data_IF_844422238082
#
_entry.id   IF_844422238082
#
_cell.length_a   1.000
_cell.length_b   1.000
_cell.length_c   1.000
_cell.angle_alpha   90.00
_cell.angle_beta   90.00
_cell.angle_gamma   90.00
#
_symmetry.space_group_name_H-M   'P 1'
#
loop_
_entity.id
_entity.type
_entity.pdbx_description
1 polymer ?
#
# COMPACT_ATOMS: atom_id res chain seq x y z
N UNK A 1 -16.05 67.08 68.06
CA UNK A 1 -14.73 67.40 67.02
C UNK A 1 -14.47 66.25 65.58
N UNK A 2 -14.01 66.84 64.86
CA UNK A 2 -14.53 66.08 63.25
C UNK A 2 -13.71 65.07 63.03
N UNK A 3 -14.15 64.14 61.30
CA UNK A 3 -13.71 63.57 60.68
C UNK A 3 -13.78 61.78 61.20
N UNK A 4 -14.82 61.21 60.35
CA UNK A 4 -14.93 60.62 59.18
C UNK A 4 -13.91 59.55 58.92
N UNK A 5 -13.78 58.50 57.94
CA UNK A 5 -14.84 57.69 57.67
C UNK A 5 -14.65 55.86 57.33
N UNK A 6 -16.21 55.32 57.94
CA UNK A 6 -16.03 53.67 57.14
C UNK A 6 -15.32 52.76 56.89
N UNK A 7 -14.98 51.78 57.51
CA UNK A 7 -15.19 50.40 56.60
C UNK A 7 -15.79 49.00 57.79
N UNK A 8 -16.16 47.66 57.90
CA UNK A 8 -16.77 47.34 56.71
C UNK A 8 -17.77 46.37 57.69
N UNK A 9 -18.90 46.50 57.11
CA UNK A 9 -20.23 45.58 58.14
C UNK A 9 -20.08 43.53 57.58
N UNK A 10 -19.17 43.04 58.44
CA UNK A 10 -19.37 41.47 57.87
C UNK A 10 -20.89 40.65 58.38
N UNK A 11 -21.41 40.22 56.96
CA UNK A 11 -21.87 39.36 57.49
C UNK A 11 -21.98 37.61 56.79
N UNK A 12 -21.86 37.38 57.60
CA UNK A 12 -21.91 35.51 57.14
C UNK A 12 -23.19 35.19 56.04
N UNK A 13 -22.35 34.63 54.91
CA UNK A 13 -23.82 33.92 54.48
C UNK A 13 -23.05 32.18 53.91
N UNK A 14 -23.45 31.52 53.91
CA UNK A 14 -23.31 29.86 54.26
C UNK A 14 -22.34 29.33 52.85
N UNK A 15 -21.41 29.03 52.63
CA UNK A 15 -20.61 28.18 51.42
C UNK A 15 -21.56 26.47 51.47
N UNK A 16 -22.42 26.17 51.17
CA UNK A 16 -22.96 25.09 49.77
C UNK A 16 -21.38 24.81 49.43
N UNK A 17 -21.11 23.59 49.58
CA UNK A 17 -20.66 22.44 49.03
C UNK A 17 -20.93 21.95 47.98
N UNK A 18 -20.53 22.19 46.57
CA UNK A 18 -20.82 21.83 45.49
C UNK A 18 -19.39 20.61 44.95
N UNK A 19 -19.79 19.50 45.37
CA UNK A 19 -18.94 18.38 45.45
C UNK A 19 -18.16 17.84 44.09
N UNK A 20 -17.74 17.57 43.93
CA UNK A 20 -16.82 17.31 42.32
C UNK A 20 -17.03 16.09 41.30
N UNK A 21 -18.16 16.55 40.81
CA UNK A 21 -19.32 15.80 39.85
C UNK A 21 -18.41 15.76 38.49
N UNK A 22 -17.40 17.00 38.02
CA UNK A 22 -17.29 17.02 36.73
C UNK A 22 -15.76 16.49 36.76
N UNK A 23 -15.01 16.30 37.60
CA UNK A 23 -13.40 15.74 37.84
C UNK A 23 -13.47 13.86 37.67
N UNK A 24 -14.91 13.40 38.74
CA UNK A 24 -15.01 11.88 38.77
C UNK A 24 -15.46 11.20 36.98
N UNK A 25 -16.32 12.18 36.40
CA UNK A 25 -16.62 11.60 35.18
C UNK A 25 -15.71 12.04 33.74
N UNK A 26 -14.80 12.96 34.22
CA UNK A 26 -13.53 12.93 33.27
C UNK A 26 -12.80 12.06 33.32
N UNK A 27 -12.35 11.49 34.82
CA UNK A 27 -11.51 10.30 35.21
C UNK A 27 -11.72 9.25 34.80
N UNK A 28 -13.66 8.77 34.77
CA UNK A 28 -13.93 7.62 34.59
C UNK A 28 -13.88 7.56 33.24
N UNK A 29 -14.15 8.63 32.28
CA UNK A 29 -14.52 8.16 30.37
C UNK A 29 -12.45 8.36 30.24
N UNK A 30 -11.75 8.89 31.05
CA UNK A 30 -10.25 8.26 30.54
C UNK A 30 -9.92 6.88 31.22
N UNK A 31 -10.13 6.67 31.94
CA UNK A 31 -10.03 5.23 32.44
C UNK A 31 -10.48 4.27 31.95
N UNK A 32 -11.92 4.35 30.95
CA UNK A 32 -12.76 3.65 30.46
C UNK A 32 -11.97 3.03 28.55
N UNK A 33 -11.78 4.50 28.39
CA UNK A 33 -10.93 5.05 27.36
C UNK A 33 -9.52 4.54 27.13
N UNK A 34 -8.85 4.61 27.98
CA UNK A 34 -7.42 3.50 28.60
C UNK A 34 -7.76 2.32 28.68
N UNK A 35 -8.69 1.68 29.37
CA UNK A 35 -8.80 -0.08 29.51
C UNK A 35 -9.34 -0.12 28.07
N UNK A 36 -10.20 0.41 27.37
CA UNK A 36 -10.76 0.05 25.91
C UNK A 36 -9.53 -0.30 24.87
N UNK A 37 -8.36 0.88 24.87
CA UNK A 37 -7.56 0.98 23.99
C UNK A 37 -6.49 -0.53 24.44
N UNK A 38 -6.23 -0.84 26.03
CA UNK A 38 -5.44 -1.61 26.32
C UNK A 38 -6.21 -2.98 25.67
N UNK A 39 -7.67 -3.43 26.16
CA UNK A 39 -8.06 -4.42 26.00
C UNK A 39 -8.42 -4.76 24.27
N UNK A 40 -8.27 -4.35 23.33
CA UNK A 40 -8.00 -4.37 21.96
C UNK A 40 -6.70 -4.74 21.84
N UNK A 41 -5.90 -3.42 22.14
CA UNK A 41 -4.35 -3.80 21.89
C UNK A 41 -3.87 -5.32 22.66
N UNK A 42 -4.56 -5.81 23.69
CA UNK A 42 -4.01 -6.85 24.46
C UNK A 42 -4.99 -8.24 23.61
N UNK A 43 -6.33 -8.08 23.85
CA UNK A 43 -7.04 -8.67 22.64
C UNK A 43 -6.00 -9.41 21.56
N UNK A 44 -5.85 -8.38 20.51
CA UNK A 44 -4.66 -8.41 19.41
C UNK A 44 -3.62 -9.12 19.57
N UNK A 45 -3.21 -9.36 20.79
CA UNK A 45 -1.83 -9.53 20.74
C UNK A 45 -1.87 -11.33 21.30
N UNK A 46 -3.04 -11.60 21.81
CA UNK A 46 -2.88 -12.98 22.46
C UNK A 46 -3.89 -13.44 21.59
N UNK A 47 -4.70 -13.24 20.41
CA UNK A 47 -5.33 -14.07 19.66
C UNK A 47 -6.87 -14.57 19.93
N UNK A 48 -7.36 -13.61 20.93
CA UNK A 48 -8.65 -13.84 21.21
C UNK A 48 -9.51 -13.51 20.62
N UNK A 49 -10.80 -13.72 19.94
CA UNK A 49 -11.30 -13.20 19.12
C UNK A 49 -12.22 -11.96 19.43
N UNK A 50 -11.61 -11.13 19.06
CA UNK A 50 -12.17 -9.67 19.26
C UNK A 50 -14.09 -9.52 18.96
N UNK A 51 -13.88 -10.28 17.66
CA UNK A 51 -15.22 -11.06 17.38
C UNK A 51 -16.18 -11.41 18.24
N UNK A 52 -15.76 -12.31 19.47
CA UNK A 52 -16.31 -12.99 20.63
C UNK A 52 -17.29 -12.25 21.53
N UNK A 53 -16.51 -10.79 21.75
CA UNK A 53 -16.41 -10.02 23.02
C UNK A 53 -17.07 -8.83 23.04
N UNK A 54 -17.36 -8.42 21.76
CA UNK A 54 -18.18 -7.24 21.67
C UNK A 54 -19.98 -7.75 21.27
N UNK A 55 -20.89 -7.27 21.42
CA UNK A 55 -21.89 -7.30 21.23
C UNK A 55 -22.57 -6.41 20.52
N UNK A 56 -23.34 -6.69 19.61
CA UNK A 56 -24.50 -6.30 18.32
C UNK A 56 -24.46 -4.77 18.52
N UNK A 57 -24.48 -4.18 19.52
CA UNK A 57 -25.04 -2.65 20.01
C UNK A 57 -23.97 -1.77 20.02
N UNK A 58 -22.73 -2.58 20.50
CA UNK A 58 -21.07 -1.88 21.02
C UNK A 58 -20.51 -1.95 19.11
N UNK A 59 -20.86 -3.07 18.35
CA UNK A 59 -20.61 -2.95 17.37
C UNK A 59 -21.64 -1.72 16.53
N UNK A 60 -22.54 -1.66 16.34
CA UNK A 60 -23.03 -0.75 15.34
C UNK A 60 -22.70 0.94 16.36
N UNK A 61 -22.10 1.31 17.47
CA UNK A 61 -21.72 2.35 17.69
C UNK A 61 -20.50 2.56 17.57
N UNK A 62 -19.64 1.86 17.64
CA UNK A 62 -18.18 1.70 16.72
C UNK A 62 -18.09 1.99 14.90
N UNK A 63 -19.26 1.18 14.84
CA UNK A 63 -19.54 1.94 13.26
C UNK A 63 -19.96 3.38 13.16
N UNK A 64 -20.84 3.64 14.01
CA UNK A 64 -21.39 4.88 13.96
C UNK A 64 -20.26 5.98 14.66
N UNK A 65 -19.00 6.37 15.37
CA UNK A 65 -17.73 7.11 15.08
C UNK A 65 -17.05 7.23 14.22
N UNK A 66 -17.91 8.41 13.22
CA UNK A 66 -17.28 9.19 11.35
C UNK A 66 -16.34 9.65 12.56
N UNK A 67 -15.04 9.33 12.49
CA UNK A 67 -13.92 9.94 12.80
C UNK A 67 -13.86 11.01 11.66
N UNK A 68 -13.71 12.88 12.38
CA UNK A 68 -13.21 13.28 11.35
C UNK A 68 -12.29 13.38 10.59
N UNK A 69 -11.69 12.71 9.61
CA UNK A 69 -10.30 12.48 9.34
C UNK A 69 -10.06 13.64 8.52
N UNK A 70 -10.61 14.46 8.35
CA UNK A 70 -10.48 16.06 7.67
C UNK A 70 -9.14 16.72 7.52
N UNK A 71 -9.01 16.93 8.63
CA UNK A 71 -7.73 17.88 8.95
C UNK A 71 -6.16 16.82 8.93
N UNK A 72 -6.16 15.13 8.63
CA UNK A 72 -5.46 14.66 8.41
C UNK A 72 -4.64 14.95 6.99
N UNK A 73 -3.42 14.92 6.77
CA UNK A 73 -2.84 15.45 5.50
C UNK A 73 -1.80 14.27 5.31
N UNK A 74 -1.60 13.20 6.44
CA UNK A 74 -0.16 12.42 5.79
C UNK A 74 -1.07 10.85 6.17
N UNK A 75 -0.98 9.55 5.54
CA UNK A 75 -1.79 8.36 5.71
C UNK A 75 -0.89 7.88 4.61
N UNK A 76 -1.65 6.14 4.76
CA UNK A 76 -1.47 5.19 4.29
C UNK A 76 -2.81 4.67 3.18
N UNK A 77 -2.17 4.56 1.98
CA UNK A 77 -3.86 4.18 1.17
C UNK A 77 -2.83 2.99 0.87
N UNK A 78 -4.39 2.06 0.73
CA UNK A 78 -4.23 0.70 0.14
C UNK A 78 -5.93 0.09 -0.66
N UNK A 79 -5.46 0.23 -1.96
CA UNK A 79 -6.23 -0.51 -2.78
C UNK A 79 -6.74 -1.95 -2.45
N UNK A 80 -8.43 -2.22 -2.64
CA UNK A 80 -9.22 -3.49 -1.91
C UNK A 80 -10.04 -4.24 -2.62
N UNK A 81 -10.19 -4.90 -3.02
CA UNK A 81 -11.67 -5.57 -3.46
C UNK A 81 -11.93 -6.84 -2.33
N UNK A 82 -12.99 -7.93 -2.57
CA UNK A 82 -13.51 -8.07 -1.18
C UNK A 82 -12.90 -9.76 -1.06
N UNK A 83 -12.07 -10.18 -1.87
CA UNK A 83 -10.92 -11.42 -2.09
C UNK A 83 -10.14 -10.87 -1.05
N UNK A 84 -9.55 -9.38 -1.38
CA UNK A 84 -8.32 -9.00 -0.82
C UNK A 84 -8.76 -8.76 0.77
N UNK A 85 -9.66 -8.46 1.67
CA UNK A 85 -9.64 -8.37 2.58
C UNK A 85 -9.04 -9.02 4.12
N UNK A 86 -8.69 -9.92 3.75
CA UNK A 86 -8.09 -10.72 4.48
C UNK A 86 -6.37 -10.46 4.45
N UNK A 87 -5.86 -10.25 3.52
CA UNK A 87 -4.83 -9.64 3.52
C UNK A 87 -4.59 -8.70 3.54
N UNK A 88 -5.63 -7.13 3.70
CA UNK A 88 -5.40 -6.22 3.47
C UNK A 88 -6.16 -6.03 5.14
N UNK A 89 -6.30 -6.36 6.08
CA UNK A 89 -7.27 -6.47 7.12
C UNK A 89 -5.51 -6.72 7.86
N UNK A 90 -5.29 -7.73 7.47
CA UNK A 90 -3.82 -8.35 8.17
C UNK A 90 -2.85 -7.43 8.45
N UNK A 91 -2.82 -6.89 7.07
CA UNK A 91 -1.56 -5.13 6.89
C UNK A 91 -1.71 -3.93 7.59
N UNK A 92 -3.39 -4.12 7.76
CA UNK A 92 -3.96 -3.08 9.23
C UNK A 92 -3.09 -3.84 10.28
N UNK A 93 -3.49 -4.89 10.80
CA UNK A 93 -2.91 -5.62 11.83
C UNK A 93 -1.32 -5.64 12.40
N UNK A 94 -0.53 -5.51 11.04
CA UNK A 94 0.94 -5.96 11.26
C UNK A 94 1.50 -4.41 11.22
N UNK A 95 0.65 -3.57 10.48
CA UNK A 95 1.39 -2.39 10.67
C UNK A 95 1.10 -1.31 11.83
N UNK A 96 -0.09 -2.26 12.74
CA UNK A 96 -0.39 -1.62 14.25
C UNK A 96 0.32 -2.12 14.87
N UNK A 97 1.37 -3.69 15.03
CA UNK A 97 2.54 -3.94 16.00
C UNK A 97 3.43 -3.52 15.23
N UNK A 98 4.02 -3.07 14.21
CA UNK A 98 5.16 -2.21 14.34
C UNK A 98 5.09 -0.95 14.50
N UNK A 99 3.81 -0.17 15.24
CA UNK A 99 3.67 1.19 15.45
C UNK A 99 3.62 1.89 14.78
N UNK A 100 2.94 1.62 13.61
CA UNK A 100 2.68 2.74 12.99
C UNK A 100 1.09 3.44 13.40
N UNK A 101 1.29 4.55 13.39
CA UNK A 101 -0.38 5.57 13.48
C UNK A 101 -1.18 6.22 12.77
N UNK A 102 -0.75 5.93 11.64
CA UNK A 102 -1.10 6.73 10.19
C UNK A 102 -2.13 6.06 10.16
N UNK A 103 -3.24 7.40 9.96
CA UNK A 103 -4.54 6.86 8.79
C UNK A 103 -3.93 6.08 7.48
N UNK A 104 -5.08 4.96 7.74
CA UNK A 104 -5.12 4.13 6.75
C UNK A 104 -6.70 4.17 5.92
N UNK A 105 -6.34 4.60 4.72
CA UNK A 105 -7.59 5.30 3.89
C UNK A 105 -7.94 3.45 2.90
N UNK A 106 -8.89 2.94 2.80
CA UNK A 106 -8.64 1.42 1.97
C UNK A 106 -9.64 1.93 0.74
N UNK A 107 -9.17 2.14 -0.53
CA UNK A 107 -9.69 2.62 -1.66
C UNK A 107 -10.36 0.91 -2.32
N UNK A 108 -11.87 1.11 -2.80
CA UNK A 108 -12.45 0.25 -3.63
C UNK A 108 -13.32 0.81 -4.45
N UNK A 109 -13.72 0.04 -5.89
CA UNK A 109 -14.61 0.92 -7.27
C UNK A 109 -15.97 0.40 -6.93
N UNK A 110 -16.69 0.96 -6.99
CA UNK A 110 -17.81 0.85 -7.90
C UNK A 110 -18.63 -0.51 -7.05
N UNK A 111 -18.47 -0.48 -5.50
CA UNK A 111 -19.36 -1.66 -5.03
C UNK A 111 -18.55 -2.86 -5.07
N UNK A 112 -17.36 -2.99 -5.34
CA UNK A 112 -16.35 -4.05 -4.75
C UNK A 112 -16.73 -4.67 -3.65
N UNK A 113 -16.57 -3.85 -2.64
CA UNK A 113 -16.56 -4.13 -1.41
C UNK A 113 -18.52 -4.83 -0.51
N UNK A 114 -18.35 -5.72 -0.35
CA UNK A 114 -19.38 -6.29 0.42
C UNK A 114 -19.81 -5.94 2.01
N UNK A 115 -20.97 -5.89 2.49
CA UNK A 115 -20.70 -5.05 3.53
C UNK A 115 -20.28 -5.90 4.73
N UNK A 116 -20.40 -7.15 5.03
CA UNK A 116 -19.27 -8.17 5.09
C UNK A 116 -17.88 -7.43 5.44
N UNK A 117 -17.25 -7.27 4.56
CA UNK A 117 -15.66 -6.41 4.48
C UNK A 117 -16.03 -5.37 5.24
N UNK A 118 -16.92 -4.45 5.06
CA UNK A 118 -17.16 -3.24 5.45
C UNK A 118 -17.20 -3.37 7.10
N UNK A 119 -17.74 -4.35 7.40
CA UNK A 119 -17.65 -4.41 8.75
C UNK A 119 -16.21 -5.02 9.14
N UNK A 120 -15.82 -5.96 8.83
CA UNK A 120 -14.25 -6.30 9.20
C UNK A 120 -13.24 -5.16 10.14
N UNK A 121 -13.42 -4.39 8.15
CA UNK A 121 -11.98 -3.33 8.32
C UNK A 121 -12.63 -2.60 9.72
N UNK A 122 -13.79 -1.97 10.01
CA UNK A 122 -14.33 -0.54 10.54
C UNK A 122 -14.12 -1.63 12.14
N UNK A 123 -14.53 -2.79 12.35
CA UNK A 123 -13.80 -3.62 13.41
C UNK A 123 -12.69 -3.09 13.97
N UNK A 124 -12.28 -3.60 12.88
CA UNK A 124 -10.43 -3.59 13.10
C UNK A 124 -9.42 -2.91 13.50
N UNK A 125 -9.82 -1.20 13.21
CA UNK A 125 -9.22 -0.37 13.61
C UNK A 125 -9.98 1.11 13.29
N UNK A 126 -9.98 1.65 14.49
CA UNK A 126 -10.50 3.35 14.54
C UNK A 126 -10.14 4.34 13.53
N UNK A 127 -8.76 3.59 13.19
CA UNK A 127 -8.55 4.84 12.11
C UNK A 127 -8.07 4.58 10.63
N UNK A 128 -9.08 3.91 10.22
CA UNK A 128 -9.65 3.52 8.77
C UNK A 128 -10.67 4.30 8.15
N UNK A 129 -10.81 4.40 7.28
CA UNK A 129 -11.57 5.47 5.99
C UNK A 129 -11.72 4.50 4.82
N UNK A 130 -13.03 3.98 4.44
CA UNK A 130 -13.08 3.54 3.32
C UNK A 130 -14.04 4.35 2.38
N UNK A 131 -13.47 4.35 1.17
CA UNK A 131 -13.73 5.12 -0.08
C UNK A 131 -14.08 4.52 -1.30
N UNK A 132 -15.29 4.58 -1.64
CA UNK A 132 -15.56 4.52 -3.04
C UNK A 132 -15.33 5.47 -4.19
N UNK A 133 -14.00 5.42 -4.44
CA UNK A 133 -13.39 6.42 -5.26
C UNK A 133 -14.17 6.41 -6.97
N UNK A 134 -14.56 5.00 -7.45
CA UNK A 134 -15.49 4.97 -8.85
C UNK A 134 -16.67 5.83 -8.35
N UNK A 135 -17.61 5.81 -7.41
CA UNK A 135 -18.64 6.48 -7.45
C UNK A 135 -18.38 7.74 -7.07
N UNK A 136 -17.33 8.36 -6.31
CA UNK A 136 -17.22 9.86 -6.12
C UNK A 136 -16.79 10.23 -7.28
N UNK A 137 -15.80 10.02 -8.28
CA UNK A 137 -15.77 10.46 -9.57
C UNK A 137 -16.84 10.44 -10.58
N UNK A 138 -17.58 9.46 -10.34
CA UNK A 138 -19.19 9.39 -11.53
C UNK A 138 -19.99 10.44 -10.84
N UNK A 139 -20.30 10.67 -9.60
CA UNK A 139 -21.04 11.75 -8.95
C UNK A 139 -20.52 13.23 -9.14
N UNK A 140 -19.09 13.19 -9.33
CA UNK A 140 -18.12 14.30 -9.79
C UNK A 140 -18.28 14.96 -11.36
N UNK A 141 -19.23 13.91 -11.90
CA UNK A 141 -18.63 14.21 -13.82
C UNK A 141 -17.35 14.24 -13.96
N UNK A 142 -16.20 13.35 -13.51
CA UNK A 142 -15.26 13.11 -13.93
C UNK A 142 -14.99 11.80 -13.84
N UNK A 143 -15.39 10.71 -14.09
CA UNK A 143 -15.71 9.90 -15.05
C UNK A 143 -17.30 9.19 -15.53
N UNK A 144 -17.29 8.74 -16.32
CA UNK A 144 -18.11 7.80 -16.93
C UNK A 144 -18.55 6.74 -16.40
N UNK A 145 -20.39 6.81 -15.85
CA UNK A 145 -20.61 5.28 -15.15
C UNK A 145 -20.16 4.14 -15.63
N UNK A 146 -20.59 4.09 -17.20
CA UNK A 146 -19.89 3.05 -17.79
C UNK A 146 -18.63 2.68 -17.92
N UNK A 147 -17.52 3.25 -17.34
CA UNK A 147 -16.55 3.06 -17.46
C UNK A 147 -15.45 2.68 -16.33
N UNK A 148 -16.29 3.14 -15.42
CA UNK A 148 -16.19 2.92 -13.87
C UNK A 148 -15.68 1.40 -13.46
N UNK A 149 -15.92 0.35 -14.17
CA UNK A 149 -15.26 -0.92 -13.92
C UNK A 149 -13.77 -1.40 -14.46
N UNK A 150 -13.25 0.14 -15.60
CA UNK A 150 -11.82 0.04 -16.50
C UNK A 150 -11.06 0.52 -15.09
N UNK A 151 -11.33 0.90 -14.25
CA UNK A 151 -10.79 1.36 -12.58
C UNK A 151 -10.11 0.31 -12.09
N UNK A 152 -10.92 -1.18 -11.93
CA UNK A 152 -10.53 -2.02 -10.87
C UNK A 152 -9.24 -2.52 -11.45
N UNK A 153 -8.76 -3.37 -10.31
CA UNK A 153 -7.85 -4.03 -10.21
C UNK A 153 -6.43 -2.82 -10.22
N UNK A 154 -5.56 -3.05 -10.72
CA UNK A 154 -4.23 -1.94 -10.99
C UNK A 154 -4.27 -1.17 -11.32
N UNK A 155 -5.13 -0.20 -11.89
CA UNK A 155 -5.86 0.75 -12.57
C UNK A 155 -6.56 1.60 -11.26
N UNK A 156 -7.08 1.45 -9.82
CA UNK A 156 -7.37 1.74 -9.12
C UNK A 156 -6.30 2.54 -8.25
N UNK A 157 -5.06 2.15 -8.01
CA UNK A 157 -4.06 2.72 -7.67
C UNK A 157 -3.67 4.17 -7.73
N UNK A 158 -3.79 4.82 -9.26
CA UNK A 158 -3.42 5.71 -9.62
C UNK A 158 -4.46 7.09 -9.41
N UNK A 159 -5.77 6.28 -9.58
CA UNK A 159 -6.72 6.83 -9.13
C UNK A 159 -7.28 7.58 -7.63
N UNK A 160 -6.97 5.78 -7.08
CA UNK A 160 -6.87 6.42 -5.80
C UNK A 160 -5.71 7.80 -5.03
N UNK A 161 -4.91 7.29 -5.65
CA UNK A 161 -3.54 8.83 -5.34
C UNK A 161 -4.40 9.87 -5.95
N UNK A 162 -4.75 9.90 -7.04
CA UNK A 162 -5.49 11.64 -7.56
C UNK A 162 -6.50 11.96 -6.33
N UNK A 163 -7.12 10.89 -6.35
CA UNK A 163 -7.95 11.41 -5.24
C UNK A 163 -7.93 11.94 -3.87
N UNK A 164 -7.09 11.05 -2.95
CA UNK A 164 -7.18 11.66 -1.74
C UNK A 164 -6.68 12.95 -1.43
N UNK A 165 -7.17 13.07 -0.23
CA UNK A 165 -7.59 14.55 0.22
C UNK A 165 -5.96 14.30 0.90
N UNK A 166 -5.20 13.30 1.18
CA UNK A 166 -4.13 13.54 1.68
C UNK A 166 -2.68 14.00 0.96
N UNK A 167 -1.81 14.53 1.71
CA UNK A 167 -0.56 15.11 0.89
C UNK A 167 0.91 14.27 0.58
N UNK A 168 0.62 13.57 1.83
CA UNK A 168 1.81 12.59 1.73
C UNK A 168 1.20 11.30 2.12
N UNK A 169 1.65 10.63 0.88
CA UNK A 169 0.97 9.45 0.57
C UNK A 169 1.76 7.95 0.87
N UNK A 170 2.13 7.12 1.53
CA UNK A 170 2.50 5.75 1.05
C UNK A 170 1.10 4.91 0.87
N UNK A 171 1.77 4.68 -0.58
CA UNK A 171 0.85 3.68 -1.23
C UNK A 171 1.08 2.25 -1.01
N UNK A 172 0.55 1.41 -0.54
CA UNK A 172 0.57 0.24 -0.40
C UNK A 172 -0.03 -0.67 -0.95
N UNK A 173 0.75 -1.95 -1.75
CA UNK A 173 -0.17 -3.13 -1.82
C UNK A 173 -1.01 -4.10 -0.85
N UNK A 174 -2.06 -4.47 -1.42
CA UNK A 174 -3.24 -5.28 0.29
C UNK A 174 -2.02 -6.37 0.42
N UNK A 175 -1.49 -6.92 -0.36
CA UNK A 175 -0.72 -8.36 -0.11
C UNK A 175 0.94 -7.92 0.10
N UNK A 176 1.15 -6.65 0.49
CA UNK A 176 2.14 -6.81 1.07
C UNK A 176 3.12 -7.12 2.66
N UNK A 177 3.76 -7.60 2.49
CA UNK A 177 4.28 -8.20 3.71
C UNK A 177 5.88 -7.34 4.38
N UNK A 178 5.32 -6.33 5.67
CA UNK A 178 5.95 -5.69 5.99
C UNK A 178 7.15 -5.74 7.24
N UNK A 179 8.36 -5.67 7.09
CA UNK A 179 8.96 -6.19 8.36
C UNK A 179 9.22 -4.33 8.83
N UNK A 180 9.11 -3.13 8.65
CA UNK A 180 9.47 -2.23 9.23
C UNK A 180 8.15 -1.84 9.16
N UNK A 181 8.37 -0.51 10.06
CA UNK A 181 7.18 0.61 10.28
C UNK A 181 7.24 1.51 8.99
N UNK A 182 6.25 1.31 7.49
CA UNK A 182 6.30 2.33 6.41
C UNK A 182 6.89 3.86 7.30
N UNK A 183 6.10 4.23 8.12
CA UNK A 183 6.46 5.92 8.63
C UNK A 183 8.02 6.44 8.68
N UNK A 184 8.77 5.12 8.65
CA UNK A 184 10.31 5.48 8.34
C UNK A 184 10.66 6.18 7.13
N UNK A 185 9.88 6.23 5.66
CA UNK A 185 9.99 6.30 4.53
C UNK A 185 10.15 7.66 4.36
N UNK A 186 9.14 8.61 4.99
CA UNK A 186 8.67 9.68 5.40
C UNK A 186 10.30 10.46 5.91
N UNK A 187 11.59 9.76 6.45
CA UNK A 187 12.75 10.29 7.05
C UNK A 187 13.62 9.80 6.00
N UNK A 188 13.35 9.38 4.89
CA UNK A 188 14.72 8.76 4.29
C UNK A 188 15.11 10.24 3.22
N UNK A 189 16.58 9.98 2.71
CA UNK A 189 17.01 11.24 2.20
C UNK A 189 16.18 11.50 0.79
N UNK A 190 15.94 10.86 0.19
CA UNK A 190 14.94 10.71 -1.19
C UNK A 190 13.84 11.31 -1.15
N UNK A 191 12.96 11.01 -0.15
CA UNK A 191 11.60 11.70 0.07
C UNK A 191 11.85 13.19 0.78
N UNK A 192 12.94 13.49 1.66
CA UNK A 192 13.00 14.57 2.28
C UNK A 192 13.77 15.56 0.61
N UNK A 193 14.86 15.53 -0.19
CA UNK A 193 15.10 16.29 -1.24
C UNK A 193 13.75 16.12 -2.47
N UNK A 194 12.98 15.35 -2.44
CA UNK A 194 11.84 15.06 -3.87
C UNK A 194 10.17 14.92 -2.94
N UNK A 195 10.32 14.11 -2.36
CA UNK A 195 8.71 14.48 -1.47
C UNK A 195 8.22 12.90 -2.44
N UNK A 196 9.53 12.41 -2.84
CA UNK A 196 9.32 10.71 -3.45
C UNK A 196 9.90 9.96 -3.00
N UNK A 197 9.32 8.22 -3.05
CA UNK A 197 10.09 7.38 -3.06
C UNK A 197 9.71 6.09 -4.12
N UNK A 198 10.33 5.95 -4.87
CA UNK A 198 9.75 5.11 -5.48
C UNK A 198 11.18 3.59 -5.67
N UNK A 199 10.36 2.49 -5.96
CA UNK A 199 11.17 1.27 -6.01
C UNK A 199 11.60 0.85 -7.47
N UNK A 200 12.51 -0.12 -7.58
CA UNK A 200 13.02 -0.46 -8.90
C UNK A 200 12.40 -1.76 -9.18
N UNK A 201 11.71 -2.27 -10.38
CA UNK A 201 11.55 -3.17 -10.84
C UNK A 201 12.34 -4.36 -11.13
N UNK A 202 12.03 -5.28 -11.75
CA UNK A 202 13.33 -6.49 -12.15
C UNK A 202 14.19 -5.54 -13.73
N UNK A 203 14.95 -5.95 -13.60
CA UNK A 203 15.69 -5.70 -15.20
C UNK A 203 15.38 -6.13 -16.14
N UNK A 204 14.76 -6.21 -16.45
CA UNK A 204 14.07 -7.91 -17.74
C UNK A 204 13.89 -6.87 -19.17
N UNK A 205 14.75 -7.67 -19.98
CA UNK A 205 15.57 -7.09 -21.38
C UNK A 205 14.65 -7.39 -22.47
N UNK A 206 13.63 -7.53 -22.27
CA UNK A 206 12.43 -7.90 -23.16
C UNK A 206 11.78 -6.98 -23.74
N UNK A 207 11.36 -7.08 -25.14
CA UNK A 207 10.54 -5.77 -26.32
C UNK A 207 9.03 -5.67 -25.79
N UNK A 208 8.76 -5.52 -24.42
CA UNK A 208 7.28 -5.40 -24.06
C UNK A 208 7.23 -4.25 -23.23
N UNK A 209 6.35 -3.68 -23.19
CA UNK A 209 5.97 -2.28 -22.01
C UNK A 209 6.45 -1.12 -22.80
N UNK A 210 7.77 -0.82 -21.73
CA UNK A 210 8.62 0.98 -22.20
C UNK A 210 9.05 0.03 -23.22
N UNK A 211 9.51 -1.07 -23.75
CA UNK A 211 10.66 -1.37 -24.56
C UNK A 211 9.67 -1.69 -26.08
N UNK A 212 8.68 -1.72 -25.71
CA UNK A 212 7.66 -2.47 -27.10
C UNK A 212 7.88 -1.20 -28.31
N UNK A 213 8.26 -1.51 -29.07
CA UNK A 213 7.92 -1.04 -30.58
C UNK A 213 6.71 -0.23 -30.88
N UNK A 214 6.89 0.89 -31.49
CA UNK A 214 5.60 1.41 -31.79
C UNK A 214 6.27 2.36 -33.09
N UNK A 215 5.57 2.46 -34.17
CA UNK A 215 5.33 3.36 -34.98
C UNK A 215 5.18 4.87 -35.26
N UNK A 216 5.58 6.00 -35.13
CA UNK A 216 5.44 6.77 -34.90
C UNK A 216 5.74 8.03 -35.80
N UNK A 217 5.15 8.92 -36.26
CA UNK A 217 5.87 9.90 -37.48
C UNK A 217 6.75 9.05 -38.12
N UNK A 218 6.39 8.20 -39.02
CA UNK A 218 7.26 7.23 -39.50
C UNK A 218 8.49 6.46 -39.04
N UNK A 219 8.70 6.71 -37.59
CA UNK A 219 9.81 6.65 -36.96
C UNK A 219 9.43 5.19 -36.06
N UNK A 220 10.58 4.07 -36.10
CA UNK A 220 10.26 3.21 -34.96
C UNK A 220 10.96 3.49 -33.91
N UNK A 221 10.44 3.37 -32.57
CA UNK A 221 10.25 4.49 -32.03
C UNK A 221 10.64 3.12 -30.09
N UNK A 222 11.41 2.82 -29.27
CA UNK A 222 10.68 2.63 -27.68
C UNK A 222 9.11 3.25 -27.31
N UNK A 223 8.13 2.56 -26.68
CA UNK A 223 7.53 2.92 -25.77
C UNK A 223 7.45 4.51 -25.06
N UNK A 224 8.12 4.45 -24.76
CA UNK A 224 8.97 5.23 -23.49
C UNK A 224 9.33 6.65 -24.19
N UNK A 225 10.03 6.05 -25.63
CA UNK A 225 10.57 7.21 -26.40
C UNK A 225 9.35 8.35 -26.89
N UNK A 226 8.55 7.21 -27.66
CA UNK A 226 6.79 7.71 -28.00
C UNK A 226 6.42 8.36 -27.44
N UNK A 227 6.30 8.01 -25.84
CA UNK A 227 5.50 8.69 -24.40
C UNK A 227 5.96 10.31 -24.26
N UNK A 228 7.59 10.08 -24.21
CA UNK A 228 8.24 11.07 -24.18
C UNK A 228 8.44 12.08 -25.25
N UNK A 229 8.25 11.71 -26.58
CA UNK A 229 8.30 12.38 -27.96
C UNK A 229 6.95 13.48 -28.25
N UNK A 230 6.07 12.72 -27.48
CA UNK A 230 4.40 12.70 -27.83
C UNK A 230 3.91 13.56 -27.19
N UNK A 231 4.11 13.40 -25.76
CA UNK A 231 3.37 14.02 -24.33
C UNK A 231 2.91 15.29 -24.59
N UNK A 232 1.57 15.50 -24.23
CA UNK A 232 0.84 17.01 -24.99
C UNK A 232 1.92 17.91 -23.84
N UNK A 233 2.97 18.22 -22.95
CA UNK A 233 3.51 19.14 -22.01
C UNK A 233 2.84 20.62 -22.66
N UNK A 234 1.90 20.79 -23.52
CA UNK A 234 1.44 22.56 -23.31
C UNK A 234 0.17 22.36 -22.45
N UNK A 235 -0.49 21.35 -22.55
CA UNK A 235 -1.81 21.19 -21.75
C UNK A 235 -1.73 21.49 -20.12
N UNK A 236 -0.11 21.33 -19.46
CA UNK A 236 0.53 21.66 -18.63
C UNK A 236 1.35 22.42 -18.31
N UNK A 237 1.18 23.71 -18.86
CA UNK A 237 2.37 24.83 -19.52
C UNK A 237 3.22 23.93 -19.57
N UNK A 238 3.83 23.26 -19.90
CA UNK A 238 5.32 22.50 -19.52
C UNK A 238 5.48 22.66 -21.53
N UNK A 239 6.80 22.88 -21.63
CA UNK A 239 7.75 22.51 -22.48
C UNK A 239 8.58 20.96 -22.58
N UNK A 240 8.46 20.40 -23.52
CA UNK A 240 9.58 19.04 -23.86
C UNK A 240 10.82 18.85 -23.10
N UNK A 241 11.42 18.63 -22.04
CA UNK A 241 12.22 18.29 -21.32
C UNK A 241 12.15 17.46 -20.75
N UNK A 242 13.21 16.13 -21.66
CA UNK A 242 13.55 14.65 -20.80
C UNK A 242 14.65 15.17 -19.54
N UNK A 243 14.63 14.63 -18.84
CA UNK A 243 15.55 14.62 -17.84
C UNK A 243 17.01 14.43 -17.76
N UNK A 244 17.64 14.77 -17.42
CA UNK A 244 19.03 13.39 -17.44
C UNK A 244 19.18 12.62 -16.25
N UNK A 245 18.31 12.63 -15.74
CA UNK A 245 18.67 11.40 -14.90
C UNK A 245 17.48 10.41 -15.82
N UNK A 246 16.35 10.57 -16.72
CA UNK A 246 15.74 9.67 -17.50
C UNK A 246 16.58 9.07 -18.77
N UNK A 247 17.30 10.17 -19.07
CA UNK A 247 18.73 8.98 -20.21
C UNK A 247 19.52 7.85 -19.77
N UNK A 248 19.41 8.36 -18.27
CA UNK A 248 20.41 7.72 -17.22
C UNK A 248 19.79 5.86 -17.37
N UNK A 249 18.88 6.00 -16.93
CA UNK A 249 18.15 4.81 -16.87
C UNK A 249 17.84 3.57 -17.29
N UNK A 250 18.01 2.40 -16.97
CA UNK A 250 18.15 1.59 -17.62
C UNK A 250 17.16 1.24 -18.43
N UNK A 251 15.45 2.00 -18.39
CA UNK A 251 14.58 1.55 -19.19
C UNK A 251 15.25 2.81 -20.49
N UNK A 252 15.27 4.17 -19.98
CA UNK A 252 15.82 4.77 -21.43
C UNK A 252 16.82 3.83 -22.33
N UNK A 253 17.78 3.16 -21.84
CA UNK A 253 18.55 2.76 -22.69
C UNK A 253 18.32 1.04 -23.02
N UNK A 254 16.89 0.49 -22.95
CA UNK A 254 16.30 -0.68 -23.34
C UNK A 254 17.10 -1.64 -22.99
N UNK A 255 17.52 -1.51 -21.53
CA UNK A 255 17.77 -2.65 -20.52
C UNK A 255 16.61 -2.96 -19.37
N UNK A 256 15.38 -2.68 -19.54
CA UNK A 256 14.40 -3.03 -18.80
C UNK A 256 13.12 -2.23 -19.25
N UNK A 257 12.48 -3.60 -19.11
CA UNK A 257 10.87 -3.23 -19.61
C UNK A 257 9.83 -2.91 -18.92
N UNK A 258 10.29 -2.73 -17.54
CA UNK A 258 10.20 -2.25 -16.56
C UNK A 258 11.02 -1.46 -15.46
N UNK A 259 10.35 -0.24 -15.03
CA UNK A 259 11.53 0.46 -14.24
C UNK A 259 11.31 0.39 -13.03
N UNK A 260 9.76 1.09 -12.54
CA UNK A 260 9.06 1.16 -11.41
C UNK A 260 8.42 -0.42 -10.67
N UNK A 261 8.33 -0.61 -9.42
CA UNK A 261 7.77 -1.79 -8.43
C UNK A 261 6.96 -0.90 -7.84
N UNK A 262 5.39 -0.63 -7.98
CA UNK A 262 4.50 0.33 -7.66
C UNK A 262 3.88 -0.52 -6.34
N UNK A 263 4.49 -1.74 -5.84
CA UNK A 263 3.69 -2.52 -4.53
C UNK A 263 4.11 -1.29 -3.29
N UNK A 264 5.37 -0.43 -3.14
CA UNK A 264 5.12 0.39 -2.21
C UNK A 264 5.50 1.69 -3.30
N UNK A 265 4.43 3.27 -3.04
CA UNK A 265 4.76 4.46 -3.85
C UNK A 265 4.51 5.42 -2.66
N UNK A 266 5.63 6.11 -2.34
CA UNK A 266 5.78 7.56 -1.53
C UNK A 266 5.40 8.73 -2.27
N UNK A 267 4.61 9.34 -1.95
CA UNK A 267 4.85 10.97 -3.06
C UNK A 267 4.09 11.78 -1.53
N UNK A 268 4.57 13.16 -1.93
CA UNK A 268 4.13 14.07 -1.21
C UNK A 268 3.57 14.90 -2.45
N UNK A 269 2.05 15.21 -2.74
CA UNK A 269 1.26 15.75 -3.40
C UNK A 269 1.35 17.27 -3.25
N UNK A 270 1.94 17.88 -2.25
CA UNK A 270 1.66 19.28 -2.16
C UNK A 270 1.59 20.33 -3.38
N UNK A 271 2.03 21.76 -2.99
CA UNK A 271 1.76 22.62 -4.45
C UNK A 271 2.73 22.27 -5.78
N UNK A 272 3.98 21.89 -4.83
CA UNK A 272 5.08 21.72 -5.90
C UNK A 272 4.83 20.53 -6.87
N UNK A 273 3.86 19.81 -6.12
CA UNK A 273 3.98 18.27 -7.25
C UNK A 273 2.68 18.08 -7.47
N UNK A 274 1.32 18.94 -7.90
CA UNK A 274 0.36 18.86 -8.10
C UNK A 274 0.12 18.69 -9.75
N UNK A 275 1.73 19.14 -10.57
CA UNK A 275 1.18 19.05 -11.72
C UNK A 275 1.33 17.64 -11.64
N UNK A 276 2.14 17.10 -11.57
CA UNK A 276 2.38 15.04 -11.20
C UNK A 276 0.98 14.58 -11.07
N UNK A 277 0.30 14.72 -10.14
CA UNK A 277 -0.89 14.47 -9.97
C UNK A 277 -2.20 14.59 -11.53
N UNK A 278 -1.92 15.92 -12.25
CA UNK A 278 -2.90 16.14 -13.33
C UNK A 278 -2.01 15.39 -14.23
N UNK A 279 -0.90 15.18 -14.57
CA UNK A 279 -0.28 14.64 -15.38
C UNK A 279 -0.50 13.15 -15.07
N UNK A 280 -0.28 12.13 -13.96
CA UNK A 280 -0.75 11.05 -13.62
C UNK A 280 -2.20 10.79 -14.19
N UNK A 281 -3.50 11.64 -13.38
CA UNK A 281 -4.50 11.46 -13.90
C UNK A 281 -4.85 11.67 -15.64
N UNK A 282 -4.25 11.86 -16.43
CA UNK A 282 -4.06 12.19 -17.58
C UNK A 282 -3.57 10.77 -18.42
N UNK A 283 -2.36 9.83 -17.57
CA UNK A 283 -1.63 9.13 -18.10
C UNK A 283 -3.16 8.05 -17.47
N UNK A 284 -3.37 7.97 -16.21
CA UNK A 284 -4.40 6.45 -16.11
C UNK A 284 -5.84 7.20 -17.35
N UNK A 285 -5.96 8.06 -17.30
CA UNK A 285 -7.57 8.54 -17.90
C UNK A 285 -7.53 8.43 -19.89
N UNK A 286 -6.44 8.29 -20.10
CA UNK A 286 -6.16 8.41 -21.74
C UNK A 286 -5.14 7.93 -21.91
N UNK A 287 -3.51 8.15 -21.47
CA UNK A 287 -2.47 7.43 -22.61
C UNK A 287 -2.35 5.79 -22.52
N UNK A 288 -2.57 5.18 -21.14
CA UNK A 288 -2.94 4.00 -21.36
C UNK A 288 -4.11 3.18 -21.80
N UNK A 289 -4.26 4.12 -22.80
CA UNK A 289 -5.90 3.44 -24.08
C UNK A 289 -4.73 3.57 -24.84
N UNK A 290 -3.86 4.23 -25.38
CA UNK A 290 -3.44 4.70 -27.04
C UNK A 290 -1.98 4.26 -26.68
N UNK A 291 -1.21 3.65 -25.96
CA UNK A 291 0.17 2.96 -25.86
C UNK A 291 0.21 1.99 -24.77
N UNK A 292 0.62 1.11 -24.96
CA UNK A 292 1.11 -0.30 -24.13
C UNK A 292 2.27 -0.17 -23.64
N UNK A 293 2.40 1.24 -22.94
CA UNK A 293 3.85 1.52 -22.10
C UNK A 293 4.13 0.60 -20.04
N UNK A 294 2.91 0.12 -20.26
CA UNK A 294 2.86 -0.29 -18.53
C UNK A 294 2.27 -1.68 -18.43
N UNK A 295 2.68 -2.65 -17.82
CA UNK A 295 2.09 -3.42 -16.82
C UNK A 295 0.98 -2.80 -15.77
N UNK A 296 -0.21 -2.63 -16.00
CA UNK A 296 -0.98 -1.70 -15.44
C UNK A 296 -0.99 -0.78 -14.89
N UNK A 297 -0.57 -0.64 -13.70
CA UNK A 297 -0.09 0.93 -13.10
C UNK A 297 1.42 1.59 -12.66
N UNK A 298 1.98 0.92 -12.63
CA UNK A 298 3.19 0.63 -12.31
C UNK A 298 4.54 1.67 -12.60
N UNK A 299 4.38 1.80 -13.60
CA UNK A 299 5.09 2.69 -14.76
C UNK A 299 4.58 4.47 -14.53
N UNK A 300 3.28 4.25 -13.77
CA UNK A 300 2.74 5.54 -14.21
C UNK A 300 2.57 6.59 -12.92
N UNK A 301 3.29 6.10 -12.21
CA UNK A 301 3.84 7.09 -11.19
C UNK A 301 5.41 8.15 -11.32
N UNK A 302 6.38 7.22 -11.40
CA UNK A 302 7.19 7.81 -11.87
C UNK A 302 7.40 8.38 -13.01
N UNK A 303 6.56 8.65 -14.17
CA UNK A 303 6.49 9.00 -15.85
C UNK A 303 5.74 9.81 -15.45
N UNK A 304 4.60 9.94 -14.13
CA UNK A 304 3.71 11.50 -14.39
C UNK A 304 5.05 12.47 -13.36
N UNK A 305 5.55 12.38 -12.57
CA UNK A 305 6.71 13.19 -12.20
C UNK A 305 7.52 13.31 -13.08
N UNK A 306 8.64 12.30 -14.38
CA UNK A 306 9.09 13.04 -15.32
C UNK A 306 8.42 13.87 -16.47
N UNK A 307 7.60 13.58 -16.65
CA UNK A 307 6.79 14.15 -17.71
C UNK A 307 5.91 15.58 -17.12
N UNK A 308 6.05 15.67 -15.70
CA UNK A 308 5.44 17.20 -14.91
C UNK A 308 6.62 17.63 -14.58
N UNK A 309 8.22 17.20 -15.14
CA UNK A 309 9.00 18.03 -14.72
C UNK A 309 9.80 17.99 -13.33
N UNK A 310 9.21 17.27 -12.63
CA UNK A 310 8.98 17.71 -10.60
C UNK A 310 9.97 16.66 -10.62
N UNK A 311 11.08 16.83 -9.85
CA UNK A 311 11.86 15.79 -9.55
C UNK A 311 11.57 14.81 -8.37
N UNK A 312 11.72 13.45 -8.41
CA UNK A 312 11.84 12.18 -8.27
C UNK A 312 12.52 11.66 -7.25
N UNK A 313 12.68 10.42 -6.94
CA UNK A 313 13.89 9.35 -6.17
C UNK A 313 13.60 7.93 -6.35
N UNK A 314 14.09 7.35 -6.80
CA UNK A 314 14.23 5.91 -6.71
C UNK A 314 15.25 5.55 -5.43
N UNK A 315 14.57 4.25 -5.21
CA UNK A 315 15.75 3.76 -4.23
C UNK A 315 17.12 3.75 -4.78
N UNK A 316 17.96 3.92 -2.91
CA UNK A 316 19.79 3.36 -3.82
C UNK A 316 19.70 1.93 -4.24
N UNK A 317 18.84 0.96 -3.74
CA UNK A 317 19.29 -0.48 -4.14
C UNK A 317 17.74 -0.67 -5.20
N UNK A 318 18.51 -2.10 -5.36
CA UNK A 318 17.84 -2.10 -6.73
C UNK A 318 16.89 -3.32 -5.80
N UNK A 319 16.25 -4.03 -6.82
CA UNK A 319 14.94 -4.88 -6.69
C UNK A 319 15.67 -6.19 -5.39
N UNK A 320 14.87 -6.64 -5.16
CA UNK A 320 15.49 -8.10 -4.24
C UNK A 320 13.86 -9.16 -4.62
N UNK A 321 14.19 -10.76 -4.56
CA UNK A 321 13.07 -11.26 -4.52
C UNK A 321 13.64 -12.57 -3.11
N UNK A 322 12.24 -13.14 -3.00
CA UNK A 322 12.06 -14.05 -1.95
C UNK A 322 12.28 -15.64 -2.95
N UNK A 323 12.82 -16.14 -1.51
CA UNK A 323 13.37 -17.80 -2.61
C UNK A 323 11.99 -18.76 -2.57
N UNK A 324 12.10 -19.15 -3.86
CA UNK A 324 10.28 -20.30 -3.69
C UNK A 324 10.99 -21.38 -3.08
N UNK A 325 10.01 -22.36 -2.75
CA UNK A 325 10.63 -23.43 -2.91
C UNK A 325 11.51 -24.16 -3.64
N UNK A 326 12.33 -25.00 -3.03
CA UNK A 326 13.85 -25.55 -3.93
C UNK A 326 14.49 -25.02 -4.37
N UNK A 327 14.23 -23.58 -4.56
CA UNK A 327 15.15 -22.93 -5.10
C UNK A 327 17.10 -22.78 -4.59
N UNK A 328 17.19 -23.12 -3.40
CA UNK A 328 18.15 -23.09 -2.84
C UNK A 328 18.71 -24.10 -2.98
N UNK A 329 18.54 -25.51 -3.58
CA UNK A 329 18.58 -26.71 -3.89
C UNK A 329 19.33 -26.50 -4.60
N UNK A 330 18.26 -26.21 -6.49
CA UNK A 330 18.25 -25.93 -7.41
C UNK A 330 19.68 -24.83 -8.03
N UNK A 331 19.70 -23.76 -7.40
CA UNK A 331 20.22 -22.73 -7.78
C UNK A 331 20.81 -21.76 -6.38
N UNK A 332 21.35 -21.83 -5.76
CA UNK A 332 21.87 -21.04 -4.65
C UNK A 332 21.98 -19.86 -4.45
N UNK A 333 22.49 -19.22 -5.66
CA UNK A 333 22.51 -18.39 -6.08
C UNK A 333 22.02 -17.43 -7.47
N UNK A 334 20.86 -18.12 -7.24
CA UNK A 334 19.73 -17.11 -8.40
C UNK A 334 18.65 -17.58 -7.69
N UNK A 335 18.19 -16.46 -7.45
CA UNK A 335 16.21 -16.49 -6.68
C UNK A 335 15.16 -16.30 -7.46
N UNK A 336 14.38 -17.13 -7.40
CA UNK A 336 13.35 -16.92 -8.48
C UNK A 336 12.46 -17.01 -7.45
N UNK A 337 11.10 -15.53 -7.61
CA UNK A 337 9.75 -15.69 -6.53
C UNK A 337 9.46 -14.66 -6.19
N UNK A 338 8.86 -13.92 -5.51
CA UNK A 338 8.25 -12.56 -5.13
C UNK A 338 8.62 -11.40 -5.38
N UNK A 339 8.78 -10.34 -5.52
CA UNK A 339 9.25 -9.51 -5.74
C UNK A 339 8.98 -8.72 -4.51
N UNK A 340 10.66 -8.13 -3.93
CA UNK A 340 10.99 -7.33 -2.67
C UNK A 340 11.45 -6.66 -2.47
N UNK A 341 12.06 -5.34 -1.50
CA UNK A 341 12.76 -4.33 -1.36
C UNK A 341 13.21 -4.16 -0.66
N UNK A 342 14.22 -3.36 -0.51
CA UNK A 342 15.25 -3.11 0.68
C UNK A 342 15.26 -1.99 1.38
N UNK A 343 15.23 -1.41 2.57
CA UNK A 343 14.92 -0.09 3.19
C UNK A 343 15.81 1.08 2.20
N UNK A 344 15.27 1.55 1.88
CA UNK A 344 15.93 2.99 0.85
C UNK A 344 16.66 4.20 1.67
N UNK A 345 17.74 3.32 2.67
CA UNK A 345 18.56 4.05 3.39
C UNK A 345 20.15 3.72 2.68
N UNK A 346 21.55 4.32 2.09
CA UNK A 346 22.62 3.89 1.44
C UNK A 346 23.01 3.81 2.66
N UNK A 347 23.23 3.56 3.78
CA UNK A 347 23.75 3.00 4.76
C UNK A 347 23.18 1.30 5.50
N UNK A 348 22.33 1.59 5.49
CA UNK A 348 21.30 0.10 5.67
C UNK A 348 21.86 -0.92 4.91
N UNK A 349 22.52 -2.18 5.54
CA UNK A 349 23.04 -3.61 4.67
C UNK A 349 21.81 -4.43 5.24
N UNK A 350 21.36 -4.85 4.39
CA UNK A 350 20.51 -6.32 3.75
C UNK A 350 19.41 -5.61 5.22
N UNK A 351 18.92 -4.44 4.95
CA UNK A 351 17.47 -4.25 5.81
C UNK A 351 16.41 -4.74 5.28
N UNK A 352 15.54 -5.55 4.86
CA UNK A 352 14.86 -6.09 4.24
C UNK A 352 13.46 -5.40 4.63
N UNK A 353 12.92 -4.47 3.26
CA UNK A 353 11.69 -3.71 3.70
C UNK A 353 10.61 -4.24 4.06
N UNK A 354 10.00 -4.96 2.83
CA UNK A 354 8.86 -5.74 2.31
C UNK A 354 9.40 -6.97 1.13
N UNK A 355 8.35 -7.91 1.54
CA UNK A 355 7.85 -8.54 0.56
C UNK A 355 7.06 -8.63 -0.45
N UNK A 356 6.27 -8.50 -1.34
CA UNK A 356 4.99 -8.52 -2.17
C UNK A 356 4.68 -9.71 -2.08
N UNK A 357 3.67 -10.50 -1.40
CA UNK A 357 3.30 -11.77 -0.84
C UNK A 357 1.98 -12.58 -1.75
N UNK A 358 1.49 -11.93 -2.28
CA UNK A 358 0.58 -12.20 -3.34
C UNK A 358 0.05 -14.05 -3.22
N UNK A 359 0.89 -14.60 -3.22
CA UNK A 359 1.37 -15.84 -3.35
C UNK A 359 1.63 -16.66 -2.06
N UNK A 360 2.17 -15.97 -1.09
CA UNK A 360 2.98 -16.26 -0.46
C UNK A 360 2.02 -16.67 0.96
N UNK A 361 0.88 -15.69 1.36
CA UNK A 361 -0.14 -15.51 2.39
C UNK A 361 -1.40 -15.68 2.03
N UNK A 362 -1.78 -15.48 0.60
CA UNK A 362 -3.18 -15.67 0.09
C UNK A 362 -3.86 -16.19 0.23
N UNK A 363 -5.30 -16.76 1.37
CA UNK A 363 -5.99 -17.48 1.75
C UNK A 363 -6.88 -18.26 0.86
N UNK A 364 -7.19 -17.45 -0.01
CA UNK A 364 -8.03 -17.86 -1.57
C UNK A 364 -6.94 -17.38 -2.45
N UNK A 365 -6.90 -19.20 -3.29
CA UNK A 365 -5.87 -19.06 -4.50
C UNK A 365 -6.53 -18.54 -5.54
N UNK A 366 -6.13 -17.41 -6.43
CA UNK A 366 -6.23 -16.58 -7.75
C UNK A 366 -7.13 -16.09 -6.74
N UNK A 367 -7.49 -16.18 -5.89
CA UNK A 367 -8.40 -14.20 -5.40
C UNK A 367 -9.80 -15.28 -5.71
N UNK A 368 -10.37 -16.31 -5.54
CA UNK A 368 -11.52 -17.36 -5.41
C UNK A 368 -11.91 -17.35 -3.85
N UNK A 369 -12.82 -16.67 -3.50
CA UNK A 369 -13.36 -16.81 -1.91
C UNK A 369 -13.46 -18.36 -1.89
N UNK A 370 -14.42 -18.78 -2.51
CA UNK A 370 -14.73 -20.74 -2.82
C UNK A 370 -13.66 -21.11 -2.92
N UNK A 371 -12.21 -20.95 -3.37
CA UNK A 371 -11.26 -21.93 -3.30
C UNK A 371 -10.88 -22.60 -1.34
N UNK A 372 -11.23 -21.86 -0.74
CA UNK A 372 -10.69 -22.04 1.11
C UNK A 372 -11.90 -22.81 1.30
N UNK A 373 -11.87 -24.18 1.78
CA UNK A 373 -12.55 -25.66 1.63
C UNK A 373 -12.29 -25.56 2.95
N UNK A 374 -10.90 -26.22 3.08
CA UNK A 374 -9.96 -26.80 4.03
C UNK A 374 -8.90 -25.82 4.65
N UNK A 375 -9.23 -24.77 5.30
CA UNK A 375 -8.65 -23.75 6.18
C UNK A 375 -6.84 -24.35 6.84
N UNK A 376 -7.09 -25.50 7.47
CA UNK A 376 -6.10 -26.18 8.52
C UNK A 376 -5.07 -26.52 7.16
N UNK A 377 -5.58 -26.94 6.33
CA UNK A 377 -4.39 -27.62 5.07
C UNK A 377 -3.71 -26.85 4.13
N UNK A 378 -4.62 -25.36 4.17
CA UNK A 378 -4.48 -23.85 3.33
C UNK A 378 -3.28 -23.28 3.87
N UNK A 379 -3.28 -23.53 5.86
CA UNK A 379 -1.89 -22.83 6.63
C UNK A 379 -0.85 -23.73 6.03
N UNK A 380 -0.69 -25.13 6.51
CA UNK A 380 0.10 -25.85 6.24
C UNK A 380 0.83 -25.81 5.29
N UNK A 381 0.14 -25.29 3.75
CA UNK A 381 0.76 -25.48 2.80
C UNK A 381 1.45 -23.74 2.86
N UNK A 382 0.65 -23.12 3.01
CA UNK A 382 1.35 -21.60 2.68
C UNK A 382 2.49 -21.68 3.93
N UNK A 383 2.66 -22.27 5.15
CA UNK A 383 3.38 -22.23 5.97
C UNK A 383 4.74 -22.88 5.58
N UNK A 384 4.45 -24.33 4.70
CA UNK A 384 5.68 -25.01 4.07
C UNK A 384 6.73 -24.17 2.78
N UNK A 385 5.90 -23.23 2.80
CA UNK A 385 6.08 -22.07 0.98
C UNK A 385 7.23 -20.86 1.73
N UNK A 386 6.93 -20.41 2.97
CA UNK A 386 7.63 -19.57 3.54
C UNK A 386 9.04 -19.30 2.80
N UNK A 387 9.51 -18.46 2.59
CA UNK A 387 10.99 -18.11 1.94
C UNK A 387 11.42 -17.59 2.77
N UNK A 388 13.21 -18.71 3.24
CA UNK A 388 13.92 -19.19 3.80
C UNK A 388 15.37 -17.67 4.01
N UNK A 389 15.49 -17.63 2.47
CA UNK A 389 16.67 -16.79 1.72
C UNK A 389 15.57 -15.49 0.58
N UNK A 390 16.25 -14.46 0.60
CA UNK A 390 16.27 -12.84 -0.35
C UNK A 390 17.71 -13.30 -1.01
N UNK A 391 17.30 -12.67 -2.44
CA UNK A 391 18.61 -12.35 -3.65
C UNK A 391 19.21 -11.06 -2.14
N UNK A 392 20.71 -11.50 -2.73
CA UNK A 392 21.55 -10.01 -2.28
C UNK A 392 21.88 -8.76 -2.56
N UNK A 393 21.33 -8.34 -1.56
CA UNK A 393 21.58 -6.02 -1.47
C UNK A 393 22.31 -6.13 -2.74
N UNK A 394 21.88 -5.55 -3.55
CA UNK A 394 22.91 -4.48 -4.61
C UNK A 394 22.62 -3.06 -5.21
N UNK A 395 23.42 -2.50 -5.76
CA UNK A 395 23.47 -1.44 -6.63
C UNK A 395 22.31 -1.96 -7.74
N UNK A 396 21.33 -1.36 -8.46
CA UNK A 396 20.70 -1.22 -10.01
C UNK A 396 22.32 -1.55 -10.89
N UNK A 397 21.90 -2.51 -11.44
CA UNK A 397 22.77 -2.60 -12.83
C UNK A 397 21.89 -3.51 -14.08
N UNK A 398 22.83 -3.72 -15.49
CA UNK A 398 21.97 -4.26 -16.44
C UNK A 398 21.67 -5.44 -16.31
N UNK A 399 20.63 -6.13 -16.80
CA UNK A 399 20.23 -7.57 -16.49
C UNK A 399 21.65 -8.85 -16.87
N UNK A 400 21.73 -9.89 -16.31
CA UNK A 400 22.76 -10.36 -16.57
C UNK A 400 22.33 -12.06 -17.86
N UNK A 401 21.24 -11.37 -17.79
CA UNK A 401 20.62 -12.85 -18.70
C UNK A 401 18.98 -12.31 -19.15
N UNK A 402 19.06 -12.60 -20.64
CA UNK A 402 17.80 -12.62 -21.71
C UNK A 402 16.84 -13.73 -20.56
N UNK A 403 15.32 -12.89 -20.13
CA UNK A 403 14.41 -13.77 -19.11
C UNK A 403 13.85 -14.76 -20.73
N UNK A 404 13.34 -15.90 -20.61
CA UNK A 404 12.53 -17.19 -21.10
C UNK A 404 13.44 -17.17 -22.34
N UNK A 405 15.09 -17.17 -22.40
CA UNK A 405 15.66 -17.11 -23.91
C UNK A 405 16.15 -18.92 -23.74
N UNK A 406 15.46 -19.52 -24.57
CA UNK A 406 16.02 -21.14 -24.67
C UNK A 406 17.29 -21.24 -25.24
N UNK A 407 18.20 -19.85 -26.21
CA UNK A 407 19.42 -19.80 -26.88
C UNK A 407 19.83 -19.49 -25.35
N UNK A 408 19.92 -19.25 -24.31
CA UNK A 408 20.84 -19.16 -23.43
C UNK A 408 21.91 -20.12 -23.20
N UNK A 409 22.92 -19.76 -23.15
CA UNK A 409 24.20 -21.09 -22.45
C UNK A 409 23.52 -21.63 -21.09
N UNK A 410 23.40 -20.50 -20.44
CA UNK A 410 22.76 -20.98 -19.21
C UNK A 410 21.91 -21.59 -18.54
N UNK A 411 20.95 -21.59 -19.66
CA UNK A 411 19.38 -22.74 -19.71
C UNK A 411 18.11 -21.00 -19.72
N UNK A 412 17.24 -21.55 -19.86
CA UNK A 412 15.84 -20.85 -19.69
C UNK A 412 15.57 -20.72 -18.43
N UNK A 413 15.04 -19.16 -18.30
CA UNK A 413 15.01 -18.51 -17.04
C UNK A 413 13.95 -17.90 -17.41
N UNK A 414 13.04 -18.02 -15.97
CA UNK A 414 11.70 -16.71 -16.17
C UNK A 414 12.18 -15.43 -15.54
N UNK A 415 10.97 -14.71 -15.93
CA UNK A 415 11.45 -13.30 -15.58
C UNK A 415 11.53 -12.77 -14.14
N UNK A 416 10.47 -13.76 -13.21
CA UNK A 416 11.10 -13.80 -11.93
C UNK A 416 12.21 -13.86 -11.43
N UNK A 417 13.21 -14.17 -11.76
CA UNK A 417 14.63 -14.96 -11.46
C UNK A 417 15.31 -13.93 -11.49
N UNK A 418 16.02 -13.60 -10.09
CA UNK A 418 17.10 -12.71 -10.35
C UNK A 418 18.26 -14.28 -10.27
N UNK A 419 18.96 -14.06 -12.15
CA UNK A 419 19.91 -15.03 -12.09
C UNK A 419 21.29 -14.03 -11.88
N UNK A 420 21.88 -15.27 -11.07
CA UNK A 420 23.28 -14.94 -10.75
C UNK A 420 24.05 -13.64 -9.65
N UNK A 421 22.44 -13.09 -9.02
CA UNK A 421 22.91 -12.07 -7.69
C UNK A 421 22.77 -12.45 -6.59
N UNK A 422 23.12 -13.98 -6.21
CA UNK A 422 23.42 -13.94 -5.46
C UNK A 422 22.78 -14.34 -3.98
N UNK A 423 22.34 -14.91 -2.77
CA UNK A 423 21.44 -15.15 -1.93
C UNK A 423 22.60 -14.58 -0.50
N UNK A 424 21.31 -14.40 0.11
CA UNK A 424 21.31 -14.14 1.96
C UNK A 424 20.19 -14.57 2.63
N UNK A 425 20.53 -15.11 3.57
CA UNK A 425 19.36 -15.75 4.37
C UNK A 425 18.49 -14.97 5.05
N UNK A 426 16.92 -15.37 5.08
CA UNK A 426 16.37 -13.85 5.75
C UNK A 426 16.63 -13.88 7.54
N UNK A 427 16.24 -12.89 8.17
CA UNK A 427 16.31 -12.90 9.64
C UNK A 427 15.69 -13.71 10.32
N UNK A 428 15.44 -14.50 10.85
CA UNK A 428 14.26 -15.23 11.95
C UNK A 428 13.29 -14.51 12.12
N UNK A 429 12.93 -13.20 12.41
CA UNK A 429 12.24 -12.27 12.98
C UNK A 429 11.44 -12.17 11.55
N UNK A 430 12.01 -11.80 10.55
CA UNK A 430 11.02 -11.68 9.20
C UNK A 430 10.49 -12.78 8.79
N UNK A 431 10.76 -14.28 8.94
CA UNK A 431 10.12 -15.47 8.81
C UNK A 431 9.30 -15.60 9.36
N UNK A 432 9.26 -15.77 10.84
CA UNK A 432 7.92 -15.12 12.29
C UNK A 432 7.17 -14.20 11.62
N UNK A 433 7.43 -13.36 10.92
CA UNK A 433 6.58 -12.29 10.74
C UNK A 433 5.60 -12.84 9.41
N UNK A 434 6.08 -13.51 8.69
CA UNK A 434 5.29 -14.17 7.56
C UNK A 434 4.27 -15.06 7.86
N UNK A 435 5.19 -15.88 9.05
CA UNK A 435 3.99 -17.10 9.56
C UNK A 435 2.82 -16.63 10.58
N UNK A 436 3.28 -15.13 11.17
CA UNK A 436 1.93 -15.05 11.82
C UNK A 436 1.21 -14.18 10.98
N UNK A 437 1.52 -13.61 9.74
CA UNK A 437 0.57 -12.74 8.73
C UNK A 437 -0.37 -13.58 8.17
N UNK A 438 0.59 -15.38 7.61
CA UNK A 438 -0.44 -16.31 7.44
C UNK A 438 -1.96 -16.67 7.83
N UNK A 439 -1.24 -17.01 9.47
CA UNK A 439 -2.40 -16.74 10.19
C UNK A 439 -3.33 -16.12 10.42
N UNK A 440 -2.84 -14.47 10.69
CA UNK A 440 -3.97 -13.63 10.56
C UNK A 440 -4.84 -13.57 9.49
N UNK A 441 -4.01 -13.17 8.40
CA UNK A 441 -5.20 -13.46 7.17
C UNK A 441 -5.94 -14.61 6.89
N UNK A 442 -5.73 -15.96 7.50
CA UNK A 442 -6.31 -17.11 7.55
C UNK A 442 -7.63 -16.76 8.30
N UNK A 443 -7.73 -16.60 9.40
CA UNK A 443 -8.49 -16.30 10.45
C UNK A 443 -9.59 -15.41 9.94
N UNK A 444 -9.01 -14.09 9.64
CA UNK A 444 -10.10 -12.94 9.08
C UNK A 444 -10.54 -13.47 7.61
N UNK A 445 -10.43 -14.81 6.38
CA UNK A 445 -10.76 -15.12 5.88
C UNK A 445 -12.11 -15.83 6.59
N UNK A 446 -11.60 -16.72 7.16
CA UNK A 446 -12.83 -17.85 8.20
C UNK A 446 -13.96 -16.73 8.29
N UNK A 447 -13.46 -15.57 9.31
CA UNK A 447 -14.30 -14.67 9.84
C UNK A 447 -15.56 -13.97 8.40
N UNK A 448 -14.80 -13.61 7.38
CA UNK A 448 -15.39 -13.09 6.05
C UNK A 448 -16.59 -14.29 5.27
N UNK A 449 -15.91 -15.42 5.45
CA UNK A 449 -16.81 -16.35 4.40
C UNK A 449 -17.75 -16.77 5.66
N UNK A 450 -17.95 -17.15 6.90
CA UNK A 450 -18.93 -16.21 8.21
C UNK A 450 -19.93 -14.85 7.89
N UNK A 451 -19.47 -14.56 7.62
CA UNK A 451 -19.89 -13.29 7.19
C UNK A 451 -20.91 -12.95 6.19
N UNK A 452 -20.74 -13.73 5.10
CA UNK A 452 -21.00 -13.67 4.03
C UNK A 452 -22.08 -14.73 4.06
N UNK A 453 -21.98 -15.71 4.84
CA UNK A 453 -23.36 -16.98 4.95
C UNK A 453 -24.10 -16.31 4.96
N UNK A 454 -24.08 -15.29 6.61
CA UNK A 454 -24.97 -14.99 7.14
C UNK A 454 -25.92 -13.54 6.41
N UNK A 455 -24.83 -12.99 6.01
CA UNK A 455 -25.54 -11.90 5.18
C UNK A 455 -26.48 -12.25 4.04
N UNK A 456 -26.14 -14.00 3.51
CA UNK A 456 -27.00 -14.41 2.28
C UNK A 456 -28.22 -14.70 3.03
N UNK A 457 -28.38 -15.46 4.46
CA UNK A 457 -29.34 -16.18 4.79
C UNK A 457 -30.31 -14.89 5.36
N UNK A 458 -29.97 -13.63 6.00
CA UNK A 458 -30.97 -12.67 6.01
C UNK A 458 -31.75 -12.07 4.78
N UNK A 459 -30.87 -12.07 3.26
CA UNK A 459 -31.86 -11.50 2.21
C UNK A 459 -32.87 -12.74 1.62
N UNK A 460 -32.85 -14.26 2.36
CA UNK A 460 -33.95 -15.06 2.25
C UNK A 460 -35.26 -14.71 2.85
N UNK A 461 -35.30 -13.81 4.25
CA UNK A 461 -35.96 -13.30 4.78
C UNK A 461 -36.35 -11.73 4.54
#
# INVERSE_FOLDING_TARGET
MLMSSRHATERYLARTRVMPLLGTCIMCLFVVYICMISTSAVAMKDGKDVYESISKDQWLVQIQRHHDFSSIRRGILVCVFDAMIPMAASLVLELRALGNTDLIQMYHCNGELSAASHRILYMLDARLEIVDVCKDFVASGRLPAAKANDFRSFWLKPLALVHTRLAEVILLDADDLMFHDPSQLWQTPGYKETGTVFFYDREVAKAEYLNNWSVHRFQRMLNLHVLVDTFEYAQFHLMKRPSKYLERTLAWNKHSAHEQDSSIVVVNKGATSSVAMDVLYHLVMHTRYTLDFSYGDKELFWLAFELAQVPYSFSPWANTAAASPGNMEKHPDTICGGLAQWMPLAEAKSVLLHINGGYIFNPYVNHDMSSLQDPAARVAELVAAIPTHVSRQRKRSKPLTTPEDAANPDGFWPQECLYKRGSEAMRPQDVRAIERRIHSAMRIAMIQQRELALDKLKKKH
#
